data_IF_403724369158
#
_entry.id   IF_403724369158
#
_cell.length_a   1.000
_cell.length_b   1.000
_cell.length_c   1.000
_cell.angle_alpha   90.00
_cell.angle_beta   90.00
_cell.angle_gamma   90.00
#
_symmetry.space_group_name_H-M   'P 1'
#
loop_
_entity.id
_entity.type
_entity.pdbx_description
1 polymer ?
#
# COMPACT_ATOMS: atom_id res chain seq x y z
N UNK A 1 23.06 6.58 9.52
CA UNK A 1 22.63 4.83 10.26
C UNK A 1 21.02 4.93 9.04
N UNK A 2 20.46 5.74 9.31
CA UNK A 2 19.09 5.44 8.27
C UNK A 2 19.03 4.87 6.84
N UNK A 3 20.20 5.67 6.57
CA UNK A 3 20.47 6.12 4.91
C UNK A 3 21.25 4.31 4.62
N UNK A 4 22.25 4.55 5.52
CA UNK A 4 22.35 2.96 5.32
C UNK A 4 21.68 1.66 5.28
N UNK A 5 20.89 1.40 6.19
CA UNK A 5 19.49 0.62 6.13
C UNK A 5 18.69 0.85 5.13
N UNK A 6 18.94 2.11 4.69
CA UNK A 6 17.66 2.22 3.58
C UNK A 6 18.03 1.40 2.09
N UNK A 7 19.94 1.64 1.95
CA UNK A 7 20.64 1.10 1.55
C UNK A 7 20.76 -0.17 1.02
N UNK A 8 20.77 -0.86 2.41
CA UNK A 8 20.79 -2.10 2.22
C UNK A 8 19.81 -2.80 2.00
N UNK A 9 18.30 -2.70 2.38
CA UNK A 9 17.16 -3.23 1.72
C UNK A 9 16.97 -2.75 0.74
N UNK A 10 17.25 -1.46 -0.08
CA UNK A 10 17.28 -1.80 -1.33
C UNK A 10 18.03 -2.59 -2.36
N UNK A 11 19.27 -3.34 -1.41
CA UNK A 11 19.96 -4.08 -2.02
C UNK A 11 19.83 -5.92 -1.71
N UNK A 12 18.31 -5.88 -1.21
CA UNK A 12 17.75 -7.27 -0.57
C UNK A 12 17.75 -7.22 0.58
N UNK A 13 18.33 -6.72 1.86
CA UNK A 13 18.31 -6.70 2.94
C UNK A 13 17.29 -7.19 3.74
N UNK A 14 16.73 -8.66 3.99
CA UNK A 14 15.34 -8.91 4.85
C UNK A 14 15.37 -8.85 6.20
N UNK A 15 16.30 -8.74 6.58
CA UNK A 15 16.90 -8.57 8.42
C UNK A 15 17.57 -7.67 8.99
N UNK A 16 17.93 -7.43 10.09
CA UNK A 16 18.71 -6.29 10.03
C UNK A 16 20.22 -7.43 10.43
N UNK A 17 20.48 -8.43 10.62
CA UNK A 17 21.72 -9.05 10.18
C UNK A 17 22.16 -8.63 8.62
N UNK A 18 21.47 -8.79 7.65
CA UNK A 18 21.99 -8.87 6.63
C UNK A 18 22.16 -6.84 6.28
N UNK A 19 21.48 -6.19 7.14
CA UNK A 19 21.80 -4.58 7.13
C UNK A 19 23.23 -4.66 7.45
N UNK A 20 23.29 -5.09 8.39
CA UNK A 20 24.90 -5.07 9.05
C UNK A 20 25.65 -5.74 8.63
N UNK A 21 25.64 -6.70 7.74
CA UNK A 21 27.04 -7.69 7.03
C UNK A 21 26.43 -6.61 5.34
N UNK A 22 25.17 -6.14 4.76
CA UNK A 22 25.54 -5.28 4.00
C UNK A 22 26.83 -3.97 3.90
N UNK A 23 26.47 -3.52 5.56
CA UNK A 23 26.95 -2.09 5.94
C UNK A 23 28.83 -2.54 6.18
N UNK A 24 29.04 -3.54 6.65
CA UNK A 24 30.68 -4.24 6.73
C UNK A 24 31.10 -4.51 5.44
N UNK A 25 30.74 -4.81 4.13
CA UNK A 25 31.05 -5.03 2.76
C UNK A 25 30.97 -3.84 2.34
N UNK A 26 30.46 -2.51 2.79
CA UNK A 26 30.20 -1.22 2.26
C UNK A 26 31.31 -0.74 2.14
N UNK A 27 32.14 -0.05 0.47
CA UNK A 27 33.09 0.98 -0.01
C UNK A 27 33.63 1.44 1.20
N UNK A 28 34.48 2.07 1.57
CA UNK A 28 34.99 3.61 2.01
C UNK A 28 34.36 4.80 1.54
N UNK A 29 34.66 4.79 0.52
CA UNK A 29 33.87 5.82 -0.61
C UNK A 29 32.52 6.42 -0.21
N UNK A 30 31.52 5.12 -0.29
CA UNK A 30 30.07 4.75 0.18
C UNK A 30 29.65 5.32 1.53
N UNK A 31 30.46 4.71 2.44
CA UNK A 31 30.56 4.98 3.89
C UNK A 31 30.59 6.12 4.04
N UNK A 32 31.74 7.37 3.93
CA UNK A 32 32.18 8.28 3.57
C UNK A 32 30.72 9.54 3.30
N UNK A 33 30.63 9.23 2.48
CA UNK A 33 29.22 10.02 1.73
C UNK A 33 28.04 9.81 2.53
N UNK A 34 28.11 8.69 3.27
CA UNK A 34 26.76 8.33 4.16
C UNK A 34 26.97 9.11 5.66
N UNK A 35 27.98 9.58 5.50
CA UNK A 35 28.62 10.25 7.16
C UNK A 35 29.44 9.19 8.42
N UNK A 36 29.45 8.18 7.23
CA UNK A 36 30.99 7.23 8.60
C UNK A 36 31.73 8.10 8.20
N UNK A 37 32.63 8.38 9.49
CA UNK A 37 33.86 9.09 9.04
C UNK A 37 34.63 8.20 9.97
N UNK A 38 36.05 7.92 9.54
CA UNK A 38 37.27 7.75 10.51
C UNK A 38 37.43 8.45 11.62
N UNK A 39 37.44 7.35 12.88
CA UNK A 39 37.76 8.51 14.14
C UNK A 39 39.28 9.27 13.67
N UNK A 40 39.24 10.19 14.11
CA UNK A 40 40.72 10.82 14.30
C UNK A 40 41.86 10.48 14.92
N UNK A 41 41.39 9.72 15.95
CA UNK A 41 42.17 9.10 17.33
C UNK A 41 42.52 7.43 17.07
N UNK A 42 41.57 6.50 15.92
CA UNK A 42 41.79 5.47 15.59
C UNK A 42 41.47 5.26 13.90
N UNK A 43 42.53 4.84 13.06
CA UNK A 43 42.66 5.28 11.47
C UNK A 43 41.37 4.06 11.12
N UNK A 44 41.42 3.16 11.98
CA UNK A 44 39.86 2.15 11.36
C UNK A 44 38.72 2.93 11.43
N UNK A 45 37.86 2.81 10.04
CA UNK A 45 36.76 3.52 10.38
C UNK A 45 35.76 2.89 11.76
N UNK A 46 34.94 3.78 12.24
CA UNK A 46 34.23 2.86 13.53
C UNK A 46 32.46 2.61 12.72
N UNK A 47 32.47 1.15 12.15
CA UNK A 47 31.29 0.59 11.38
C UNK A 47 30.79 0.61 12.80
N UNK A 48 29.21 1.16 12.25
CA UNK A 48 28.14 0.89 13.57
C UNK A 48 27.81 -0.54 13.59
N UNK A 49 28.70 -0.95 15.06
CA UNK A 49 28.20 -2.38 15.86
C UNK A 49 27.13 -3.09 15.36
N UNK A 50 26.85 -4.42 15.06
CA UNK A 50 25.99 -5.08 15.35
C UNK A 50 24.34 -4.82 16.19
N UNK A 51 24.58 -3.99 17.38
CA UNK A 51 23.61 -3.39 18.39
C UNK A 51 23.16 -2.50 17.99
N UNK A 52 23.88 -1.17 17.49
CA UNK A 52 23.60 -0.26 16.89
C UNK A 52 22.54 -0.51 15.54
N UNK A 53 22.96 -1.19 14.77
CA UNK A 53 22.20 -1.41 13.46
C UNK A 53 20.57 -2.01 13.99
N UNK A 54 20.82 -3.15 15.52
CA UNK A 54 19.52 -3.52 15.73
C UNK A 54 19.17 -2.68 17.16
N UNK A 55 19.41 -1.77 17.72
CA UNK A 55 18.72 -0.63 18.09
C UNK A 55 18.27 0.56 17.86
N UNK A 56 18.64 1.19 16.89
CA UNK A 56 18.10 2.21 15.91
C UNK A 56 16.50 1.73 15.22
N UNK A 57 16.37 1.17 14.24
CA UNK A 57 14.98 0.68 14.15
C UNK A 57 13.69 0.30 15.52
N UNK A 58 14.11 -0.13 16.26
CA UNK A 58 13.93 -0.49 17.52
C UNK A 58 13.61 0.97 18.35
N UNK A 59 14.36 1.98 18.35
CA UNK A 59 14.17 3.18 18.92
C UNK A 59 14.22 4.18 18.19
N UNK A 60 13.54 4.20 16.70
CA UNK A 60 13.01 5.59 15.88
C UNK A 60 11.88 6.04 16.18
N UNK A 61 11.31 6.64 16.19
CA UNK A 61 9.82 7.31 16.02
C UNK A 61 9.46 6.76 14.83
N UNK A 62 8.76 5.77 14.65
CA UNK A 62 7.28 5.05 13.73
C UNK A 62 6.89 5.98 12.72
N UNK A 63 6.44 6.80 13.28
CA UNK A 63 5.19 7.77 13.07
C UNK A 63 6.19 9.10 12.36
N UNK A 64 7.23 9.44 12.92
CA UNK A 64 8.14 10.26 12.15
C UNK A 64 8.46 9.47 10.56
N UNK A 65 9.13 8.57 10.90
CA UNK A 65 9.86 7.83 9.79
C UNK A 65 8.60 7.35 8.75
N UNK A 66 7.06 6.92 9.10
CA UNK A 66 5.79 6.89 8.17
C UNK A 66 5.89 7.90 7.41
N UNK A 67 5.79 9.47 8.09
CA UNK A 67 5.73 10.47 7.86
C UNK A 67 6.80 10.86 6.65
N UNK A 68 7.44 10.80 7.22
CA UNK A 68 9.17 11.67 6.21
C UNK A 68 9.18 10.67 4.92
N UNK A 69 8.95 9.31 4.92
CA UNK A 69 8.93 8.42 3.79
C UNK A 69 7.98 8.79 2.78
N UNK A 70 6.72 8.73 3.68
CA UNK A 70 5.54 9.41 2.94
C UNK A 70 5.28 10.66 2.28
N UNK A 71 6.05 11.84 3.02
CA UNK A 71 6.05 13.26 2.05
C UNK A 71 7.07 13.18 1.08
N UNK A 72 8.53 12.17 1.34
CA UNK A 72 9.37 12.18 0.47
C UNK A 72 8.36 11.59 -1.00
N UNK A 73 7.82 10.32 -1.20
CA UNK A 73 6.76 9.97 -2.27
C UNK A 73 6.04 11.22 -2.36
N UNK A 74 5.25 11.12 -1.98
CA UNK A 74 4.30 12.68 -2.41
C UNK A 74 4.89 13.70 -3.23
N UNK A 75 6.41 14.39 -2.84
CA UNK A 75 6.93 15.27 -3.36
C UNK A 75 7.63 15.24 -4.66
N UNK A 76 7.84 14.05 -4.69
CA UNK A 76 8.13 12.76 -6.27
C UNK A 76 7.05 12.00 -6.63
N UNK A 77 6.12 12.65 -6.36
CA UNK A 77 4.47 11.98 -6.86
C UNK A 77 4.25 12.60 -8.50
N UNK A 78 4.24 12.15 -10.09
CA UNK A 78 3.69 12.74 -10.87
C UNK A 78 2.00 13.40 -10.74
N UNK A 79 2.23 14.79 -10.94
CA UNK A 79 1.32 15.75 -11.11
C UNK A 79 0.26 14.91 -12.07
N UNK A 80 -1.07 13.99 -11.87
CA UNK A 80 -1.54 13.07 -12.79
C UNK A 80 -2.59 14.17 -13.27
N UNK A 81 -3.55 13.82 -14.31
CA UNK A 81 -4.01 15.15 -14.71
C UNK A 81 -5.54 13.92 -14.42
N UNK A 82 -6.81 14.17 -14.21
CA UNK A 82 -7.97 13.70 -14.08
C UNK A 82 -8.48 12.69 -12.07
N UNK A 83 -8.92 11.91 -12.45
CA UNK A 83 -9.31 10.98 -11.64
C UNK A 83 -8.26 10.26 -11.23
N UNK A 84 -8.18 10.97 -9.60
CA UNK A 84 -7.39 9.83 -8.98
C UNK A 84 -7.66 9.10 -7.79
N UNK A 85 -6.45 8.19 -7.28
CA UNK A 85 -6.94 7.06 -6.65
C UNK A 85 -6.40 6.52 -5.28
N UNK A 86 -6.91 6.70 -4.47
CA UNK A 86 -5.65 6.31 -3.38
C UNK A 86 -6.26 4.84 -2.86
N UNK A 87 -6.07 3.94 -2.67
CA UNK A 87 -6.07 2.43 -1.78
C UNK A 87 -5.86 2.88 -0.28
N UNK A 88 -6.82 2.52 0.32
CA UNK A 88 -6.42 2.05 2.30
C UNK A 88 -6.98 0.40 1.93
N UNK A 89 -5.86 0.08 2.68
CA UNK A 89 -5.87 -1.45 3.05
C UNK A 89 -4.50 -1.34 4.06
N UNK A 90 -5.19 -2.78 5.12
CA UNK A 90 -4.64 -3.17 6.13
C UNK A 90 -3.85 -3.94 5.60
N UNK A 91 -2.40 -4.53 6.78
CA UNK A 91 -1.58 -5.64 6.54
C UNK A 91 -0.93 -5.88 7.97
N UNK A 92 -1.57 -6.92 8.49
CA UNK A 92 -0.85 -7.86 9.70
C UNK A 92 0.60 -8.13 9.38
N UNK A 93 1.47 -7.95 10.45
CA UNK A 93 2.81 -8.34 10.20
C UNK A 93 3.01 -9.93 11.14
N UNK A 94 2.83 -11.06 9.78
CA UNK A 94 2.35 -11.91 10.97
C UNK A 94 3.71 -12.69 11.83
N UNK A 95 4.63 -12.67 11.51
CA UNK A 95 6.09 -12.93 12.25
C UNK A 95 6.25 -12.35 13.29
N UNK A 96 6.37 -11.06 13.58
CA UNK A 96 6.12 -10.33 14.65
C UNK A 96 5.10 -9.91 15.32
N UNK A 97 4.14 -10.69 15.71
CA UNK A 97 3.42 -11.13 16.53
C UNK A 97 4.23 -11.22 17.97
N UNK A 98 4.16 -10.51 19.22
CA UNK A 98 5.02 -11.15 20.54
C UNK A 98 4.18 -11.85 21.45
N UNK A 99 4.76 -12.91 22.25
CA UNK A 99 4.63 -14.19 23.16
C UNK A 99 2.92 -13.93 23.64
N UNK A 100 2.83 -12.53 23.86
CA UNK A 100 1.64 -11.73 24.66
C UNK A 100 0.58 -11.31 23.65
N UNK A 101 0.60 -11.25 22.05
CA UNK A 101 -0.45 -11.45 21.51
C UNK A 101 -0.82 -10.38 20.80
N UNK A 102 0.22 -9.24 20.78
CA UNK A 102 -0.19 -7.51 20.15
C UNK A 102 0.25 -8.06 18.79
N UNK A 103 -0.61 -8.37 17.51
CA UNK A 103 -0.49 -8.73 16.53
C UNK A 103 -0.05 -6.75 15.99
N UNK A 104 0.80 -6.59 15.13
CA UNK A 104 1.31 -5.83 14.58
C UNK A 104 0.59 -5.47 13.08
N UNK A 105 -0.70 -4.26 13.26
CA UNK A 105 -1.75 -4.65 11.87
C UNK A 105 -1.37 -2.82 11.42
N UNK A 106 -0.95 -3.04 10.40
CA UNK A 106 -0.45 -1.37 9.66
C UNK A 106 -1.64 -1.42 8.46
N UNK A 107 -2.04 -0.27 9.00
CA UNK A 107 -3.07 0.81 7.89
C UNK A 107 -2.58 1.80 6.58
N UNK A 108 -2.27 1.16 5.63
CA UNK A 108 -1.27 1.94 4.11
C UNK A 108 -2.13 2.65 3.16
N UNK A 109 -2.49 4.17 2.86
CA UNK A 109 -2.64 4.71 2.09
C UNK A 109 -1.76 4.32 0.45
N UNK A 110 -2.06 4.46 -0.46
CA UNK A 110 -1.62 3.92 -1.38
C UNK A 110 -1.83 4.67 -2.87
N UNK A 111 -1.58 5.58 -3.57
CA UNK A 111 -1.28 5.97 -4.54
C UNK A 111 -1.93 4.56 -5.67
N UNK A 112 -2.98 4.92 -6.67
CA UNK A 112 -3.17 3.46 -7.19
C UNK A 112 -2.43 3.66 -8.45
N UNK A 113 -1.84 5.26 -9.15
CA UNK A 113 -1.39 4.96 -10.83
C UNK A 113 0.30 4.69 -10.22
N UNK A 114 0.86 5.20 -9.08
CA UNK A 114 2.29 4.88 -8.86
C UNK A 114 2.79 3.85 -7.95
N UNK A 115 1.58 3.28 -6.87
CA UNK A 115 1.83 2.43 -6.21
C UNK A 115 2.48 2.52 -4.79
N UNK A 116 2.79 3.84 -4.68
CA UNK A 116 3.39 4.54 -3.64
C UNK A 116 3.11 5.05 -2.59
N UNK A 117 3.33 4.08 -1.51
CA UNK A 117 2.47 4.42 -0.21
C UNK A 117 2.93 5.96 0.29
N UNK A 118 1.80 6.63 0.86
CA UNK A 118 1.86 8.29 1.13
C UNK A 118 1.53 8.46 2.10
N UNK A 119 1.16 7.28 3.17
CA UNK A 119 0.62 7.17 5.16
C UNK A 119 0.69 6.04 5.19
N UNK A 120 0.89 5.46 6.38
CA UNK A 120 1.03 4.05 7.18
C UNK A 120 1.21 4.57 8.78
N UNK A 121 -0.02 3.90 9.43
CA UNK A 121 0.06 3.87 10.61
C UNK A 121 -0.76 2.67 11.20
N UNK A 122 -0.27 2.33 12.03
CA UNK A 122 -0.14 1.41 13.51
C UNK A 122 -1.52 1.33 14.05
N UNK A 123 -2.10 0.21 13.46
CA UNK A 123 -3.53 0.74 14.33
C UNK A 123 -3.64 0.16 15.87
N UNK A 124 -2.64 0.19 16.73
CA UNK A 124 -2.29 0.13 17.77
C UNK A 124 -2.95 -1.06 18.78
N UNK A 125 -2.84 -0.53 20.20
CA UNK A 125 -3.36 -1.60 21.10
C UNK A 125 -4.65 -1.74 21.54
N UNK A 126 -5.55 -0.85 21.34
CA UNK A 126 -6.66 -0.94 21.92
C UNK A 126 -7.62 -0.44 20.78
N UNK A 127 -7.04 -0.07 19.64
CA UNK A 127 -7.62 0.64 18.38
C UNK A 127 -7.80 -0.69 16.98
N UNK A 128 -9.04 -0.41 16.62
CA UNK A 128 -9.32 -1.21 15.66
C UNK A 128 -8.96 -0.18 14.36
N UNK A 129 -8.95 -1.19 12.74
CA UNK A 129 -7.87 -0.56 11.91
C UNK A 129 -9.36 0.35 11.03
N UNK A 130 -10.72 0.63 11.65
CA UNK A 130 -11.62 1.14 11.29
C UNK A 130 -11.06 2.60 12.28
N UNK A 131 -11.04 2.61 13.53
CA UNK A 131 -10.69 4.11 14.12
C UNK A 131 -9.51 4.62 13.24
N UNK A 132 -8.41 4.25 12.42
CA UNK A 132 -7.24 4.27 12.52
C UNK A 132 -7.22 5.03 11.02
N UNK A 133 -8.43 5.10 10.72
CA UNK A 133 -8.95 5.22 8.61
C UNK A 133 -9.06 6.46 8.58
N UNK A 134 -9.29 7.64 9.65
CA UNK A 134 -9.03 9.08 9.67
C UNK A 134 -8.02 9.70 10.20
N UNK A 135 -7.68 9.09 10.89
CA UNK A 135 -6.07 9.38 11.61
C UNK A 135 -5.22 9.35 10.37
N UNK A 136 -5.08 7.83 9.56
CA UNK A 136 -4.17 7.63 8.47
C UNK A 136 -4.50 8.94 7.18
N UNK A 137 -5.80 9.06 7.15
CA UNK A 137 -5.99 10.01 5.80
C UNK A 137 -5.44 11.72 6.48
N UNK A 138 -5.69 12.11 7.53
CA UNK A 138 -5.12 13.47 8.10
C UNK A 138 -3.29 13.23 7.67
N UNK A 139 -2.41 12.53 8.02
CA UNK A 139 -1.25 12.75 7.64
C UNK A 139 -1.12 12.68 5.78
N UNK A 140 -1.99 12.47 5.29
CA UNK A 140 -1.75 12.84 3.32
C UNK A 140 -2.10 14.22 3.16
N UNK A 141 -1.39 14.53 2.46
CA UNK A 141 -0.86 15.87 2.58
C UNK A 141 -2.58 16.82 2.20
N UNK A 142 -2.50 16.44 1.12
CA UNK A 142 -4.17 16.59 0.25
C UNK A 142 -5.20 15.60 -0.34
N UNK A 143 -6.37 15.27 0.36
CA UNK A 143 -7.37 14.28 -0.16
C UNK A 143 -8.08 14.98 -1.09
N UNK A 144 -8.10 16.54 -0.97
CA UNK A 144 -9.71 16.83 -2.10
C UNK A 144 -9.19 16.23 -3.78
N UNK A 145 -10.78 16.17 -4.04
CA UNK A 145 -10.53 15.44 -5.16
C UNK A 145 -10.32 14.20 -5.07
N UNK A 146 -9.53 13.63 -4.60
CA UNK A 146 -8.92 12.19 -4.42
C UNK A 146 -10.24 11.26 -4.43
N UNK A 147 -10.20 9.78 -4.96
CA UNK A 147 -11.08 9.10 -4.86
C UNK A 147 -10.44 7.87 -3.78
N UNK A 148 -10.68 7.70 -2.56
CA UNK A 148 -10.14 6.89 -1.42
C UNK A 148 -11.05 5.47 -2.07
N UNK A 149 -10.43 4.61 -2.39
CA UNK A 149 -11.13 3.39 -2.39
C UNK A 149 -10.52 2.10 -1.29
N UNK A 150 -11.30 1.13 -0.66
CA UNK A 150 -11.23 0.73 0.54
C UNK A 150 -12.10 -0.46 0.48
N UNK A 151 -11.24 -1.20 1.42
CA UNK A 151 -12.21 -2.50 1.47
C UNK A 151 -13.73 -2.64 2.37
N UNK A 152 -14.18 -3.89 2.12
CA UNK A 152 -15.82 -3.50 2.54
C UNK A 152 -15.71 -3.61 3.87
N UNK A 153 -14.61 -3.62 5.12
CA UNK A 153 -14.89 -3.37 6.40
C UNK A 153 -15.08 -1.80 6.63
N UNK A 154 -14.14 -1.17 5.84
CA UNK A 154 -14.21 0.54 5.47
C UNK A 154 -15.27 1.14 5.26
N UNK A 155 -16.24 0.14 4.91
CA UNK A 155 -17.55 0.86 4.34
C UNK A 155 -18.61 0.87 5.53
N UNK A 156 -18.35 2.27 5.80
CA UNK A 156 -18.63 3.15 7.45
C UNK A 156 -19.14 4.46 6.72
N UNK A 157 -20.74 4.76 7.43
CA UNK A 157 -20.74 5.94 7.41
C UNK A 157 -20.12 7.14 7.89
N UNK A 158 -19.85 7.11 8.95
CA UNK A 158 -18.86 7.97 9.36
C UNK A 158 -17.22 8.21 8.46
N UNK A 159 -16.85 7.41 7.89
CA UNK A 159 -15.73 7.40 7.03
C UNK A 159 -16.33 7.96 5.75
N UNK A 160 -17.86 7.69 4.90
CA UNK A 160 -17.98 8.47 4.21
C UNK A 160 -18.62 9.95 4.19
N UNK A 161 -18.79 10.43 5.22
CA UNK A 161 -19.16 11.46 5.54
C UNK A 161 -17.77 12.30 5.78
N UNK A 162 -16.63 11.28 6.83
CA UNK A 162 -15.60 12.31 6.47
C UNK A 162 -14.56 12.84 5.48
N UNK A 163 -14.66 11.96 4.47
CA UNK A 163 -14.05 12.02 3.03
C UNK A 163 -15.01 12.85 2.67
N UNK A 164 -16.75 13.03 2.16
CA UNK A 164 -17.22 14.02 1.86
C UNK A 164 -16.81 15.59 2.41
N UNK A 165 -16.50 15.92 3.77
CA UNK A 165 -15.95 17.07 4.49
C UNK A 165 -14.71 17.19 3.88
N UNK A 166 -14.00 16.96 3.79
CA UNK A 166 -12.50 16.89 3.31
C UNK A 166 -12.83 16.99 1.89
N UNK A 167 -13.77 17.10 1.26
CA UNK A 167 -13.70 17.37 -0.74
C UNK A 167 -13.39 16.04 -1.27
N UNK A 168 -13.00 14.81 -0.65
CA UNK A 168 -12.68 13.65 -1.57
C UNK A 168 -14.04 12.92 -1.72
N UNK A 169 -13.58 11.77 -2.24
CA UNK A 169 -14.31 10.58 -2.80
C UNK A 169 -14.37 9.65 -2.30
N UNK A 170 -15.31 8.84 -2.45
CA UNK A 170 -15.14 7.18 -2.12
C UNK A 170 -15.69 6.10 -3.38
N UNK A 171 -14.70 4.83 -3.24
CA UNK A 171 -15.81 3.75 -4.14
C UNK A 171 -15.93 2.87 -2.72
N UNK A 172 -16.57 2.31 -2.21
CA UNK A 172 -16.80 1.38 -1.28
C UNK A 172 -17.16 -0.20 -1.57
N UNK A 173 -16.54 -0.93 -1.00
CA UNK A 173 -17.44 -2.57 -1.80
C UNK A 173 -18.18 -2.86 -0.45
N UNK A 174 -18.91 -2.95 -0.84
CA UNK A 174 -20.52 -3.61 0.04
C UNK A 174 -21.02 -5.21 -0.12
N UNK A 175 -20.34 -5.92 0.80
CA UNK A 175 -20.70 -6.94 1.51
C UNK A 175 -21.79 -7.56 2.56
N UNK A 176 -21.50 -8.02 3.22
CA UNK A 176 -22.40 -8.94 3.95
C UNK A 176 -22.59 -7.95 5.31
N UNK A 177 -21.69 -7.00 5.89
CA UNK A 177 -21.66 -6.16 7.25
C UNK A 177 -22.53 -5.10 6.72
N UNK A 178 -22.83 -4.61 5.76
CA UNK A 178 -24.22 -4.15 5.44
C UNK A 178 -25.20 -4.64 4.46
N UNK A 179 -26.00 -5.35 5.34
CA UNK A 179 -26.68 -5.94 4.93
C UNK A 179 -27.96 -5.56 4.59
N UNK A 180 -28.48 -4.17 5.05
CA UNK A 180 -29.78 -2.96 4.13
C UNK A 180 -29.06 -2.58 3.08
N UNK A 181 -28.07 -2.11 3.10
CA UNK A 181 -27.32 -1.50 1.91
C UNK A 181 -27.47 -2.66 0.70
N UNK A 182 -26.86 -3.56 0.91
CA UNK A 182 -26.86 -4.72 -0.05
C UNK A 182 -28.10 -5.09 -0.52
N UNK A 183 -29.31 -5.33 0.28
CA UNK A 183 -30.35 -5.55 0.25
C UNK A 183 -31.10 -4.51 -1.16
N UNK A 184 -30.42 -3.46 -1.18
CA UNK A 184 -31.08 -2.45 -1.62
C UNK A 184 -30.47 -2.61 -3.05
N UNK A 185 -29.33 -2.63 -3.09
CA UNK A 185 -28.56 -2.40 -4.21
C UNK A 185 -28.68 -3.87 -5.16
N UNK A 186 -29.34 -4.94 -4.56
CA UNK A 186 -29.74 -6.06 -4.99
C UNK A 186 -31.33 -5.85 -5.65
N UNK A 187 -31.86 -5.30 -5.21
CA UNK A 187 -32.95 -4.82 -5.73
C UNK A 187 -33.36 -3.72 -6.60
N UNK A 188 -32.12 -3.08 -6.85
CA UNK A 188 -32.00 -2.13 -8.69
C UNK A 188 -32.43 -3.04 -9.88
N UNK A 189 -32.83 -2.62 -10.72
CA UNK A 189 -33.00 -2.97 -11.87
C UNK A 189 -32.03 -3.65 -12.97
N UNK A 190 -31.30 -4.11 -12.05
CA UNK A 190 -29.77 -4.61 -13.25
C UNK A 190 -29.98 -5.79 -14.43
N UNK A 191 -31.01 -5.46 -14.78
CA UNK A 191 -31.57 -6.44 -16.21
C UNK A 191 -31.75 -5.71 -17.26
N UNK A 192 -32.45 -4.43 -16.61
CA UNK A 192 -32.37 -3.34 -17.72
C UNK A 192 -31.29 -2.25 -17.94
N UNK A 193 -30.23 -2.29 -17.13
CA UNK A 193 -29.15 -1.41 -17.18
C UNK A 193 -28.26 -2.01 -18.16
N UNK A 194 -27.59 -1.37 -19.56
CA UNK A 194 -27.01 -1.76 -20.09
C UNK A 194 -25.43 -2.37 -19.63
N UNK A 195 -24.62 -3.27 -20.43
CA UNK A 195 -23.29 -3.56 -20.21
C UNK A 195 -22.61 -2.03 -20.53
N UNK A 196 -22.15 -1.15 -19.49
CA UNK A 196 -21.48 -0.28 -19.65
C UNK A 196 -19.75 -0.67 -19.79
N UNK A 197 -19.39 -1.62 -19.42
CA UNK A 197 -17.93 -2.26 -19.36
C UNK A 197 -17.97 -3.65 -19.38
N UNK A 198 -16.45 -4.30 -20.13
CA UNK A 198 -16.32 -5.12 -20.07
C UNK A 198 -14.64 -5.48 -20.49
N UNK A 199 -14.12 -5.92 -19.48
CA UNK A 199 -12.40 -6.38 -19.59
C UNK A 199 -12.31 -7.86 -19.17
N UNK A 200 -11.21 -8.44 -20.21
CA UNK A 200 -10.67 -9.85 -19.92
C UNK A 200 -9.36 -9.92 -19.73
N UNK A 201 -9.24 -11.13 -19.26
CA UNK A 201 -7.73 -10.62 -18.76
C UNK A 201 -6.93 -12.24 -18.36
N UNK A 202 -6.07 -12.69 -18.62
CA UNK A 202 -5.37 -14.04 -18.58
C UNK A 202 -3.85 -14.01 -18.24
N UNK A 203 -4.22 -14.77 -16.96
CA UNK A 203 -2.87 -14.76 -16.00
C UNK A 203 -2.90 -15.88 -14.61
N UNK A 204 -1.86 -16.36 -14.29
CA UNK A 204 -1.39 -17.12 -13.42
C UNK A 204 -2.25 -18.42 -13.56
N UNK A 205 -2.29 -19.00 -14.85
CA UNK A 205 -3.62 -20.01 -15.09
C UNK A 205 -5.07 -19.87 -14.82
N UNK A 206 -5.08 -18.54 -14.88
CA UNK A 206 -6.68 -18.42 -15.06
C UNK A 206 -7.28 -17.58 -15.63
N UNK A 207 -8.81 -17.64 -16.36
CA UNK A 207 -8.84 -16.09 -17.22
C UNK A 207 -9.91 -15.70 -16.47
N UNK A 208 -10.15 -14.57 -16.58
CA UNK A 208 -10.94 -13.49 -15.50
C UNK A 208 -11.94 -12.55 -16.39
N UNK A 209 -13.01 -12.59 -16.28
CA UNK A 209 -13.99 -11.52 -17.54
C UNK A 209 -14.46 -10.70 -16.01
N UNK A 210 -14.58 -9.47 -16.47
CA UNK A 210 -15.27 -8.26 -15.47
C UNK A 210 -16.30 -7.94 -16.63
N UNK A 211 -17.34 -8.12 -15.93
CA UNK A 211 -18.61 -6.93 -16.50
C UNK A 211 -19.05 -5.69 -15.68
N UNK A 212 -19.05 -4.53 -15.94
CA UNK A 212 -19.86 -3.49 -14.92
C UNK A 212 -21.42 -2.97 -15.20
N UNK A 213 -21.82 -2.76 -14.49
CA UNK A 213 -22.98 -2.15 -14.61
C UNK A 213 -23.32 -0.92 -13.56
N UNK A 214 -23.45 0.44 -13.90
CA UNK A 214 -23.19 1.53 -13.07
C UNK A 214 -24.89 2.11 -13.37
N UNK A 215 -25.97 2.41 -11.93
CA UNK A 215 -26.89 3.22 -11.91
C UNK A 215 -26.78 4.33 -11.17
N UNK A 216 -26.91 5.35 -11.77
CA UNK A 216 -27.23 6.99 -11.24
C UNK A 216 -28.72 6.68 -9.86
N UNK A 217 -28.34 6.71 -9.02
CA UNK A 217 -29.10 6.53 -7.58
C UNK A 217 -28.77 7.89 -6.54
N UNK A 218 -30.03 8.06 -5.71
CA UNK A 218 -30.20 9.31 -4.91
C UNK A 218 -30.41 8.83 -3.90
N UNK A 219 -31.13 7.46 -3.34
CA UNK A 219 -32.03 7.34 -2.21
C UNK A 219 -31.44 5.97 -1.57
N UNK A 220 -29.76 5.83 -1.72
CA UNK A 220 -28.98 4.82 -1.18
C UNK A 220 -28.75 5.07 0.45
N UNK A 221 -28.90 3.91 1.39
CA UNK A 221 -28.47 4.04 3.10
C UNK A 221 -27.56 3.76 2.96
N UNK A 222 -26.53 5.02 1.61
CA UNK A 222 -25.16 5.30 2.17
C UNK A 222 -24.68 7.28 2.23
N UNK A 223 -24.06 7.30 3.13
CA UNK A 223 -23.70 8.93 3.20
C UNK A 223 -23.41 9.45 1.94
N UNK A 224 -24.10 10.48 0.95
CA UNK A 224 -23.27 11.14 -0.45
C UNK A 224 -23.29 9.75 -1.18
N UNK A 225 -23.82 8.76 -1.54
CA UNK A 225 -24.02 8.15 -2.00
C UNK A 225 -24.92 8.78 -3.83
N UNK A 226 -23.96 8.72 -4.92
CA UNK A 226 -24.60 9.12 -6.28
C UNK A 226 -24.73 8.03 -7.52
N UNK A 227 -23.96 6.65 -7.61
CA UNK A 227 -23.91 5.94 -7.96
C UNK A 227 -23.61 4.48 -7.69
N UNK A 228 -24.41 3.47 -7.79
CA UNK A 228 -24.86 1.84 -7.52
C UNK A 228 -23.74 1.64 -8.55
N UNK A 229 -22.52 0.66 -8.07
CA UNK A 229 -21.82 -0.52 -9.17
C UNK A 229 -22.36 -1.88 -9.23
N UNK A 230 -22.86 -2.32 -9.86
CA UNK A 230 -22.43 -3.90 -10.07
C UNK A 230 -21.88 -4.68 -11.01
N UNK A 231 -20.38 -5.69 -10.17
CA UNK A 231 -19.50 -5.83 -11.08
C UNK A 231 -19.37 -7.84 -11.15
N UNK A 232 -19.79 -8.20 -11.87
CA UNK A 232 -19.93 -9.52 -12.22
C UNK A 232 -18.49 -9.71 -12.92
N UNK A 233 -17.79 -10.84 -12.12
CA UNK A 233 -16.68 -11.48 -12.09
C UNK A 233 -16.72 -12.60 -12.31
N UNK A 234 -16.55 -12.88 -13.88
CA UNK A 234 -16.41 -15.13 -14.45
C UNK A 234 -15.19 -15.03 -14.25
N UNK A 235 -14.62 -15.87 -13.44
CA UNK A 235 -12.82 -16.78 -13.69
C UNK A 235 -13.57 -18.17 -13.94
N UNK A 236 -12.34 -18.52 -14.72
CA UNK A 236 -12.16 -19.78 -15.22
C UNK A 236 -10.78 -20.57 -15.32
N UNK A 237 -10.65 -21.14 -14.58
CA UNK A 237 -9.53 -22.47 -14.21
C UNK A 237 -8.96 -22.68 -15.19
N UNK A 238 -7.64 -22.54 -16.17
CA UNK A 238 -7.69 -23.22 -17.08
C UNK A 238 -6.83 -24.50 -17.20
N UNK A 239 -6.78 -25.01 -16.14
CA UNK A 239 -6.38 -26.99 -16.06
C UNK A 239 -7.62 -27.42 -16.01
N UNK A 240 -8.71 -27.31 -15.05
CA UNK A 240 -9.49 -27.92 -14.36
C UNK A 240 -11.25 -27.13 -15.39
N UNK A 241 -10.86 -26.35 -16.24
CA UNK A 241 -11.93 -25.76 -16.66
C UNK A 241 -13.05 -25.17 -15.68
N UNK A 242 -12.57 -25.28 -14.28
CA UNK A 242 -14.12 -24.56 -13.35
C UNK A 242 -14.08 -23.06 -13.40
N UNK A 243 -15.72 -23.09 -13.56
CA UNK A 243 -15.90 -21.50 -13.99
C UNK A 243 -16.69 -21.40 -12.06
N UNK A 244 -16.03 -19.93 -11.65
CA UNK A 244 -16.43 -18.97 -10.55
C UNK A 244 -17.16 -17.70 -11.24
N UNK A 245 -18.69 -17.69 -10.56
CA UNK A 245 -19.23 -16.50 -11.00
C UNK A 245 -19.35 -15.61 -9.66
N UNK A 246 -19.08 -14.46 -9.30
CA UNK A 246 -19.14 -13.67 -8.55
C UNK A 246 -19.84 -12.09 -8.83
N UNK A 247 -20.56 -11.85 -8.24
CA UNK A 247 -21.44 -10.31 -8.07
C UNK A 247 -21.01 -9.78 -7.02
N UNK A 248 -20.08 -8.64 -7.10
CA UNK A 248 -19.54 -7.51 -6.34
C UNK A 248 -20.38 -6.48 -6.29
N UNK A 249 -20.86 -5.39 -5.23
CA UNK A 249 -21.48 -4.87 -5.19
C UNK A 249 -20.26 -3.67 -4.30
N UNK A 250 -20.90 -1.89 -5.37
CA UNK A 250 -20.13 -1.20 -4.62
C UNK A 250 -20.73 0.09 -4.81
N UNK A 251 -20.57 1.03 -4.13
CA UNK A 251 -20.95 2.39 -4.23
C UNK A 251 -19.97 3.65 -4.29
N UNK A 252 -20.32 4.66 -4.85
CA UNK A 252 -19.49 6.06 -4.91
C UNK A 252 -20.28 7.17 -4.92
N UNK A 253 -19.54 8.05 -4.49
CA UNK A 253 -19.97 9.60 -4.05
C UNK A 253 -19.69 10.40 -5.29
N UNK A 254 -19.05 9.84 -6.45
CA UNK A 254 -19.14 10.28 -7.36
C UNK A 254 -20.56 10.47 -8.67
N UNK A 255 -20.81 11.56 -8.97
CA UNK A 255 -22.09 11.30 -10.05
C UNK A 255 -21.82 11.03 -11.54
N UNK A 256 -22.67 10.59 -12.32
CA UNK A 256 -22.25 9.61 -13.73
C UNK A 256 -21.75 11.24 -14.38
N UNK A 257 -21.51 12.25 -14.13
CA UNK A 257 -20.90 13.66 -15.18
C UNK A 257 -19.33 13.63 -14.38
N UNK A 258 -18.99 13.18 -13.11
CA UNK A 258 -17.46 12.90 -12.50
C UNK A 258 -16.98 11.61 -13.15
N UNK A 259 -17.73 10.72 -12.83
CA UNK A 259 -16.92 9.35 -13.17
C UNK A 259 -17.79 8.35 -13.99
N UNK A 260 -17.42 7.94 -15.15
CA UNK A 260 -18.06 7.42 -16.43
C UNK A 260 -17.84 5.88 -15.90
N UNK A 261 -18.10 4.75 -16.32
CA UNK A 261 -18.11 3.19 -15.92
C UNK A 261 -17.18 2.69 -15.99
N UNK A 262 -16.24 3.15 -17.18
CA UNK A 262 -15.00 2.76 -16.76
C UNK A 262 -13.93 3.28 -16.55
N UNK A 263 -13.94 4.62 -16.00
CA UNK A 263 -12.72 5.03 -14.82
C UNK A 263 -13.73 4.76 -13.71
N UNK A 264 -14.82 3.59 -13.01
CA UNK A 264 -14.94 3.55 -11.90
C UNK A 264 -14.75 2.23 -11.89
N UNK A 265 -14.67 1.42 -13.10
CA UNK A 265 -14.08 0.09 -13.16
C UNK A 265 -12.60 0.01 -12.77
N UNK A 266 -11.91 0.99 -13.63
CA UNK A 266 -10.48 1.15 -13.49
C UNK A 266 -10.16 1.50 -11.86
N UNK A 267 -10.89 2.59 -11.37
CA UNK A 267 -10.23 2.64 -9.89
C UNK A 267 -10.76 1.32 -9.03
N UNK A 268 -11.78 0.73 -9.36
CA UNK A 268 -12.22 -0.43 -8.40
C UNK A 268 -10.89 -2.06 -8.76
N UNK A 269 -10.50 -2.08 -9.39
CA UNK A 269 -9.23 -2.52 -10.39
C UNK A 269 -8.06 -2.12 -9.58
N UNK A 270 -7.65 -0.79 -9.51
CA UNK A 270 -6.76 -0.21 -8.98
C UNK A 270 -6.42 -0.03 -7.43
N UNK A 271 -7.21 -0.66 -6.75
CA UNK A 271 -7.43 -0.98 -5.68
C UNK A 271 -7.02 -2.38 -5.15
N UNK A 272 -6.52 -3.05 -5.84
CA UNK A 272 -5.67 -4.18 -5.63
C UNK A 272 -4.25 -4.31 -5.80
N UNK A 273 -3.78 -3.29 -6.83
CA UNK A 273 -2.52 -2.91 -6.20
C UNK A 273 -1.96 -2.76 -4.98
N UNK A 274 -2.60 -2.59 -3.95
CA UNK A 274 -2.30 -2.61 -2.65
C UNK A 274 -1.97 -3.57 -2.03
N UNK A 275 -2.90 -5.03 -2.42
CA UNK A 275 -2.54 -6.49 -2.26
C UNK A 275 -1.52 -7.02 -2.98
N UNK A 276 -1.11 -6.44 -3.71
CA UNK A 276 0.37 -6.44 -4.44
C UNK A 276 1.60 -6.00 -4.52
N UNK A 277 1.33 -5.01 -3.62
CA UNK A 277 2.25 -4.53 -2.86
C UNK A 277 2.37 -5.16 -1.39
N UNK A 278 1.15 -5.64 -0.70
CA UNK A 278 1.45 -6.60 0.60
C UNK A 278 2.14 -7.87 0.21
N UNK A 279 1.69 -8.63 -0.86
CA UNK A 279 2.82 -9.72 -1.39
C UNK A 279 3.92 -9.56 -2.18
N UNK A 280 4.48 -8.47 -2.36
CA UNK A 280 5.52 -8.20 -2.65
C UNK A 280 6.85 -8.37 -0.94
N UNK A 281 6.10 -7.44 -0.44
CA UNK A 281 6.51 -7.33 0.87
C UNK A 281 6.57 -8.30 1.97
N UNK A 282 6.01 -9.33 1.43
CA UNK A 282 6.18 -10.84 2.00
C UNK A 282 6.74 -12.00 1.23
N UNK A 283 6.61 -12.07 0.03
CA UNK A 283 7.62 -12.94 -1.05
C UNK A 283 8.85 -12.65 -1.64
N UNK A 284 9.04 -10.70 -1.44
CA UNK A 284 10.57 -10.63 -1.62
C UNK A 284 11.49 -9.91 -0.35
N UNK A 285 10.40 -9.22 0.67
CA UNK A 285 10.89 -9.01 1.62
C UNK A 285 11.12 -9.89 2.87
N UNK A 286 10.38 -10.82 3.17
CA UNK A 286 10.50 -11.94 3.88
C UNK A 286 9.44 -11.28 5.38
N UNK A 287 8.86 -10.85 4.79
CA UNK A 287 7.91 -9.89 5.92
C UNK A 287 7.08 -10.37 6.61
N UNK A 288 6.03 -11.81 6.47
CA UNK A 288 5.79 -12.35 7.42
C UNK A 288 6.68 -13.50 8.10
N UNK A 289 7.60 -14.14 7.60
CA UNK A 289 8.75 -14.49 8.33
C UNK A 289 9.74 -13.94 9.39
N UNK A 290 9.50 -12.34 9.40
CA UNK A 290 10.06 -11.59 9.98
C UNK A 290 10.04 -11.48 11.23
N UNK A 291 10.98 -11.73 12.09
CA UNK A 291 10.71 -12.24 13.71
C UNK A 291 11.40 -10.87 14.66
N UNK A 292 11.69 -10.00 13.97
CA UNK A 292 11.66 -8.73 14.62
C UNK A 292 10.23 -8.47 15.41
N UNK A 293 10.36 -8.28 16.83
CA UNK A 293 9.27 -7.95 18.04
C UNK A 293 9.62 -7.14 19.08
N UNK A 294 10.98 -5.87 18.86
CA UNK A 294 11.67 -5.25 19.60
C UNK A 294 11.39 -4.04 19.68
N UNK A 295 10.20 -2.85 20.49
CA UNK A 295 9.91 -2.06 20.22
C UNK A 295 9.81 -1.60 18.77
N UNK A 296 10.10 -0.12 17.84
CA UNK A 296 9.57 -0.05 16.80
C UNK A 296 9.96 -0.70 15.54
N UNK A 297 10.95 -1.36 15.87
CA UNK A 297 11.48 -1.89 15.09
C UNK A 297 10.66 -3.03 13.48
N UNK A 298 9.39 -3.49 13.77
CA UNK A 298 8.86 -4.38 12.72
C UNK A 298 8.32 -3.34 11.82
N UNK A 299 7.69 -2.04 12.46
CA UNK A 299 7.14 -1.15 11.74
C UNK A 299 8.20 -0.02 11.06
N UNK A 300 9.51 -0.26 11.44
CA UNK A 300 10.28 0.45 10.94
C UNK A 300 10.68 0.10 9.41
N UNK A 301 10.91 -1.27 9.68
CA UNK A 301 10.96 -2.16 8.36
C UNK A 301 10.35 -2.16 7.42
N UNK A 302 9.42 -2.50 8.01
CA UNK A 302 7.52 -1.97 7.00
C UNK A 302 7.90 -0.60 6.31
N UNK A 303 8.50 0.44 6.70
CA UNK A 303 9.00 1.62 6.51
C UNK A 303 9.67 1.71 5.23
N UNK A 304 11.05 1.20 5.75
CA UNK A 304 12.13 0.89 4.91
C UNK A 304 11.94 -0.06 3.76
N UNK A 305 10.95 -1.00 3.82
CA UNK A 305 10.35 -1.86 2.60
C UNK A 305 9.48 -0.76 1.30
N UNK A 306 8.37 -0.81 2.13
CA UNK A 306 8.10 0.22 1.78
C UNK A 306 8.49 1.39 0.49
N UNK A 307 9.73 1.88 1.28
CA UNK A 307 10.37 2.84 0.82
C UNK A 307 11.41 2.04 -0.37
N UNK A 308 12.22 1.22 -0.17
CA UNK A 308 12.50 0.70 -1.61
C UNK A 308 11.63 0.01 -2.29
N UNK A 309 10.23 -0.62 -2.42
CA UNK A 309 9.54 -0.93 -3.06
C UNK A 309 9.16 0.67 -4.34
N UNK A 310 8.58 1.61 -3.47
CA UNK A 310 8.53 2.85 -4.21
C UNK A 310 9.56 3.41 -4.40
N UNK A 311 10.84 3.50 -4.13
CA UNK A 311 11.79 4.05 -5.01
C UNK A 311 12.16 3.10 -6.62
N UNK A 312 12.08 1.95 -6.30
CA UNK A 312 12.31 1.21 -7.40
C UNK A 312 11.37 1.49 -8.14
N UNK A 313 9.68 1.42 -8.33
CA UNK A 313 8.37 1.43 -8.30
C UNK A 313 8.68 2.96 -9.48
N UNK A 314 9.59 4.23 -9.36
CA UNK A 314 9.62 5.29 -9.35
C UNK A 314 10.86 5.34 -10.90
N UNK A 315 11.63 4.07 -10.84
CA UNK A 315 12.47 4.25 -12.21
C UNK A 315 11.80 2.87 -13.07
N UNK A 316 10.31 3.42 -12.87
CA UNK A 316 9.84 1.94 -14.07
C UNK A 316 9.94 0.36 -13.64
N UNK A 317 10.85 0.37 -12.67
CA UNK A 317 11.17 -1.32 -12.90
C UNK A 317 10.04 -1.82 -12.71
N UNK A 318 9.23 -3.39 -13.31
CA UNK A 318 8.17 -4.26 -12.92
C UNK A 318 8.33 -5.03 -11.79
N UNK A 319 9.54 -5.50 -11.88
CA UNK A 319 9.77 -6.81 -11.08
C UNK A 319 10.88 -6.76 -10.23
N UNK A 320 10.81 -5.94 -8.43
CA UNK A 320 11.15 -5.89 -7.94
C UNK A 320 12.17 -6.95 -7.11
N UNK A 321 12.32 -8.00 -7.29
CA UNK A 321 13.32 -9.03 -7.06
C UNK A 321 14.41 -8.93 -7.92
N UNK A 322 14.26 -8.64 -9.38
CA UNK A 322 15.44 -9.06 -9.99
C UNK A 322 16.08 -7.76 -9.95
N UNK A 323 15.24 -6.32 -9.34
CA UNK A 323 16.25 -5.05 -9.08
C UNK A 323 16.62 -5.20 -7.83
N UNK A 324 16.47 -5.52 -7.05
CA UNK A 324 17.12 -5.73 -5.60
C UNK A 324 18.49 -6.37 -5.71
N UNK A 325 18.06 -7.88 -6.54
CA UNK A 325 19.96 -8.45 -6.72
C UNK A 325 20.57 -7.55 -7.93
N UNK A 326 19.91 -6.85 -8.70
CA UNK A 326 21.16 -5.62 -9.49
C UNK A 326 21.49 -4.97 -8.63
N UNK A 327 20.53 -3.97 -7.30
CA UNK A 327 21.50 -3.40 -6.45
C UNK A 327 22.44 -3.79 -5.56
N UNK A 328 22.32 -5.24 -5.36
CA UNK A 328 23.20 -6.08 -4.61
C UNK A 328 24.75 -6.32 -5.19
N UNK A 329 24.75 -6.06 -6.23
CA UNK A 329 25.84 -6.39 -7.18
C UNK A 329 26.32 -4.53 -7.31
N UNK A 330 26.44 -3.70 -6.84
CA UNK A 330 26.73 -2.22 -7.08
C UNK A 330 26.13 -1.30 -6.01
N UNK A 331 26.52 -1.20 -4.93
CA UNK A 331 26.32 -0.38 -3.60
C UNK A 331 26.17 1.07 -3.87
N UNK A 332 26.09 1.79 -5.49
CA UNK A 332 25.98 2.54 -5.29
C UNK A 332 24.95 3.35 -5.66
N UNK A 333 24.29 1.87 -6.74
CA UNK A 333 22.85 2.15 -7.31
C UNK A 333 21.63 2.89 -6.15
N UNK A 334 21.67 1.74 -4.82
CA UNK A 334 20.86 2.32 -3.72
C UNK A 334 21.10 3.94 -3.18
N UNK A 335 22.29 4.28 -3.66
CA UNK A 335 22.26 5.46 -3.07
C UNK A 335 21.67 6.74 -4.72
N UNK A 336 21.70 6.24 -5.68
CA UNK A 336 21.62 6.83 -6.75
C UNK A 336 19.75 7.37 -6.73
N UNK A 337 19.42 5.98 -6.49
CA UNK A 337 17.75 5.77 -6.04
C UNK A 337 17.15 6.34 -5.31
N UNK A 338 17.81 6.91 -3.70
CA UNK A 338 17.56 7.70 -2.87
C UNK A 338 17.75 9.21 -3.35
N UNK A 339 18.69 9.05 -4.58
CA UNK A 339 19.08 11.05 -4.52
C UNK A 339 20.61 11.07 -3.68
N UNK A 340 21.15 9.79 -3.08
CA UNK A 340 22.22 10.55 -2.45
C UNK A 340 23.55 10.47 -2.81
N UNK A 341 23.47 10.28 -4.19
CA UNK A 341 24.53 10.30 -5.05
C UNK A 341 25.21 11.12 -5.61
#
# INVERSE_FOLDING_TARGET
>A
MLALTACAVLAGATSLLAVGEWIADAPAQLLERLGVRPDPLMPERLLPAGSTVRRLPARIDADALDRAVGRWFADRGPVTAGLRGLAVDGKSLRGAAKAHGRKIHLLAAMAHTTGLVLAQLDDGEKTNEITCFQPLLDTVADVAGLVVTSDAMHTQREHAEYLLGRRAHYIVIVKGNQKNLRKQLKSLPWKEIPLQGRTKNIGHGRSEIRRIKVAAVNSLLFAGARQAIQIKRRRTDRKTGRITIKTVYAVTSLTADQATPAQLARLIRDHWTIEVLHHVRDTTFAEDASQLRTGSAPRAMATLRNLAIGALKRTGVTNIAAALRRNARDPQRPLGLLGLA
#
